data_IF_411225514435
#
_entry.id   IF_411225514435
#
_cell.length_a   1.000
_cell.length_b   1.000
_cell.length_c   1.000
_cell.angle_alpha   90.00
_cell.angle_beta   90.00
_cell.angle_gamma   90.00
#
_symmetry.space_group_name_H-M   'P 1'
#
loop_
_entity.id
_entity.type
_entity.pdbx_description
1 polymer ?
#
# COMPACT_ATOMS: atom_id res chain seq x y z
N UNK A 1 20.91 -13.08 -23.99
CA UNK A 1 19.93 -11.80 -24.54
C UNK A 1 18.81 -12.14 -24.25
N UNK A 2 17.80 -11.87 -22.72
CA UNK A 2 16.62 -12.55 -22.68
C UNK A 2 15.59 -10.73 -23.33
N UNK A 3 15.22 -11.38 -24.48
CA UNK A 3 14.36 -10.45 -25.09
C UNK A 3 13.12 -10.33 -24.49
N UNK A 4 13.12 -8.90 -23.71
CA UNK A 4 11.89 -8.68 -22.73
C UNK A 4 10.80 -8.21 -23.94
N UNK A 5 9.71 -8.70 -23.88
CA UNK A 5 8.66 -7.93 -24.98
C UNK A 5 8.30 -6.74 -24.43
N UNK A 6 8.85 -5.88 -25.98
CA UNK A 6 8.71 -4.32 -25.63
C UNK A 6 7.16 -3.72 -25.38
N UNK A 7 6.75 -3.36 -23.88
CA UNK A 7 4.75 -3.50 -23.45
C UNK A 7 5.06 -1.91 -23.78
N UNK A 8 3.87 -1.88 -24.44
CA UNK A 8 3.05 -0.49 -25.01
C UNK A 8 2.44 -0.66 -23.91
N UNK A 9 2.47 1.42 -24.05
CA UNK A 9 1.62 1.83 -22.67
C UNK A 9 -0.23 1.28 -22.23
N UNK A 10 -0.49 0.92 -23.80
CA UNK A 10 -2.06 0.90 -23.54
C UNK A 10 -3.00 -0.15 -23.34
N UNK A 11 -1.41 -1.09 -23.55
CA UNK A 11 -1.83 -2.81 -22.98
C UNK A 11 -1.71 -3.22 -21.77
N UNK A 12 -2.86 -4.29 -21.38
CA UNK A 12 -2.73 -4.82 -19.91
C UNK A 12 -1.12 -5.22 -19.60
N UNK A 13 -1.30 -5.43 -18.33
CA UNK A 13 0.24 -5.41 -17.86
C UNK A 13 0.23 -6.96 -17.88
N UNK A 14 2.16 -7.03 -19.02
CA UNK A 14 2.61 -8.33 -19.33
C UNK A 14 1.84 -9.25 -18.19
N UNK A 15 2.01 -9.23 -16.99
CA UNK A 15 1.45 -10.04 -15.68
C UNK A 15 0.22 -10.33 -15.72
N UNK A 16 -0.52 -9.75 -16.05
CA UNK A 16 -2.53 -9.95 -16.54
C UNK A 16 -2.54 -10.53 -17.30
N UNK A 17 -1.04 -11.17 -18.46
CA UNK A 17 -1.70 -11.82 -19.53
C UNK A 17 -1.65 -13.28 -19.13
N UNK A 18 -2.11 -14.47 -19.98
CA UNK A 18 -2.36 -15.94 -19.62
C UNK A 18 -0.54 -15.68 -20.26
N UNK A 19 0.08 -15.54 -20.67
CA UNK A 19 1.43 -16.02 -20.37
C UNK A 19 2.74 -15.69 -19.55
N UNK A 20 2.11 -14.53 -18.93
CA UNK A 20 3.00 -14.35 -17.68
C UNK A 20 3.28 -15.53 -16.66
N UNK A 21 2.54 -16.67 -16.53
CA UNK A 21 2.59 -17.66 -15.74
C UNK A 21 1.94 -17.55 -13.95
N UNK A 22 1.52 -18.03 -13.32
CA UNK A 22 0.97 -18.50 -12.42
C UNK A 22 1.69 -17.66 -11.12
N UNK A 23 3.03 -17.94 -10.92
CA UNK A 23 3.58 -17.65 -10.01
C UNK A 23 5.11 -16.46 -10.82
N UNK A 24 5.53 -15.48 -9.96
CA UNK A 24 6.26 -14.42 -10.29
C UNK A 24 7.31 -14.36 -9.28
N UNK A 25 8.35 -13.68 -9.53
CA UNK A 25 9.34 -13.23 -8.63
C UNK A 25 8.78 -12.24 -7.27
N UNK A 26 8.94 -12.62 -6.46
CA UNK A 26 8.59 -11.38 -5.28
C UNK A 26 9.68 -10.90 -5.30
N UNK A 27 9.33 -9.34 -5.16
CA UNK A 27 10.15 -8.02 -5.10
C UNK A 27 10.65 -8.04 -3.90
N UNK A 28 10.75 -9.05 -2.72
CA UNK A 28 11.18 -8.47 -1.58
C UNK A 28 12.04 -9.69 -1.20
N UNK A 29 11.37 -11.03 -1.36
CA UNK A 29 12.31 -11.78 -0.83
C UNK A 29 12.97 -13.07 -1.92
N UNK A 30 12.54 -12.22 -3.32
CA UNK A 30 13.27 -12.61 -4.68
C UNK A 30 12.93 -14.25 -5.18
N UNK A 31 12.05 -14.81 -4.52
CA UNK A 31 10.83 -16.15 -4.46
C UNK A 31 10.49 -15.88 -5.42
N UNK A 32 10.10 -17.46 -6.63
CA UNK A 32 9.09 -17.11 -7.64
C UNK A 32 7.82 -17.52 -6.91
N UNK A 33 7.68 -17.20 -5.93
CA UNK A 33 6.54 -17.16 -5.08
C UNK A 33 5.24 -16.03 -5.01
N UNK A 34 5.25 -14.72 -5.87
CA UNK A 34 4.07 -13.64 -6.27
C UNK A 34 3.15 -14.58 -7.21
N UNK A 35 2.03 -14.43 -6.61
CA UNK A 35 0.72 -14.37 -7.40
C UNK A 35 -0.14 -12.66 -7.58
N UNK A 36 -0.79 -12.72 -8.30
CA UNK A 36 -1.87 -11.89 -8.32
C UNK A 36 -2.51 -11.72 -7.08
N UNK A 37 -2.31 -10.75 -6.40
CA UNK A 37 -3.35 -10.35 -5.28
C UNK A 37 -4.88 -10.65 -5.48
N UNK A 38 -6.10 -11.49 -4.99
CA UNK A 38 -7.26 -11.52 -5.02
C UNK A 38 -7.63 -9.74 -5.07
N UNK A 39 -7.35 -8.84 -4.74
CA UNK A 39 -7.49 -7.31 -4.74
C UNK A 39 -7.14 -6.76 -6.06
N UNK A 40 -6.55 -7.23 -6.74
CA UNK A 40 -6.28 -6.76 -7.85
C UNK A 40 -7.22 -6.34 -9.49
N UNK A 41 -7.55 -5.23 -9.17
CA UNK A 41 -8.50 -4.84 -10.32
C UNK A 41 -7.98 -4.80 -11.68
N UNK A 42 -9.17 -5.51 -12.03
CA UNK A 42 -8.33 -5.67 -13.47
C UNK A 42 -8.79 -4.59 -14.29
N UNK A 43 -9.70 -3.67 -14.13
CA UNK A 43 -9.75 -2.15 -14.44
C UNK A 43 -8.71 -1.03 -14.42
N UNK A 44 -8.11 -1.26 -13.15
CA UNK A 44 -7.07 -0.24 -12.60
C UNK A 44 -5.30 -0.88 -13.35
N UNK A 45 -5.59 -0.15 -14.97
CA UNK A 45 -3.97 -0.80 -15.76
C UNK A 45 -3.18 0.04 -15.01
N UNK A 46 -3.40 1.24 -14.21
CA UNK A 46 -1.81 1.59 -13.23
C UNK A 46 -1.63 1.72 -12.16
N UNK A 47 -1.90 -0.08 -11.72
CA UNK A 47 -1.43 -0.58 -10.41
C UNK A 47 -1.24 -2.12 -10.65
N UNK A 48 -0.97 -3.09 -10.34
CA UNK A 48 -0.75 -4.39 -10.15
C UNK A 48 -0.55 -4.65 -8.64
N UNK A 49 -1.81 -5.46 -7.78
CA UNK A 49 -1.85 -5.96 -6.48
C UNK A 49 -0.98 -7.53 -6.50
N UNK A 50 0.50 -7.33 -5.86
CA UNK A 50 0.74 -9.04 -6.04
C UNK A 50 0.76 -9.50 -4.69
N UNK A 51 0.35 -10.76 -4.40
CA UNK A 51 0.50 -11.47 -3.05
C UNK A 51 1.99 -12.46 -3.05
N UNK A 52 2.91 -12.23 -1.89
CA UNK A 52 3.83 -13.48 -2.02
C UNK A 52 3.25 -14.86 -0.93
N UNK A 53 3.31 -16.00 -1.40
CA UNK A 53 2.64 -16.96 -0.44
C UNK A 53 4.26 -17.56 0.01
N UNK A 54 4.93 -17.14 0.05
CA UNK A 54 6.24 -17.40 1.09
C UNK A 54 5.90 -16.97 2.39
N UNK A 55 5.91 -18.33 3.02
CA UNK A 55 5.58 -18.04 4.90
C UNK A 55 6.74 -17.05 5.45
N UNK A 56 8.23 -17.16 4.94
CA UNK A 56 9.39 -16.55 5.25
C UNK A 56 9.08 -15.08 4.60
N UNK A 57 8.40 -14.37 3.82
CA UNK A 57 8.11 -13.23 3.38
C UNK A 57 7.25 -12.56 4.04
N UNK A 58 7.88 -11.28 4.69
CA UNK A 58 7.59 -10.60 5.51
C UNK A 58 6.35 -9.58 4.89
N UNK A 59 6.54 -9.35 3.80
CA UNK A 59 5.74 -8.75 2.86
C UNK A 59 4.56 -8.86 2.25
N UNK A 60 4.29 -9.86 2.60
CA UNK A 60 2.84 -10.74 1.80
C UNK A 60 2.44 -10.03 0.71
N UNK A 61 2.05 -8.57 1.04
CA UNK A 61 1.07 -8.11 -0.17
C UNK A 61 1.91 -6.81 -0.48
N UNK A 62 2.23 -6.56 -2.08
CA UNK A 62 2.81 -5.36 -2.41
C UNK A 62 1.86 -4.83 -3.60
N UNK A 63 2.26 -3.18 -3.74
CA UNK A 63 1.34 -2.37 -4.99
C UNK A 63 2.48 -2.28 -5.83
N UNK A 64 2.31 -2.37 -6.63
CA UNK A 64 3.28 -2.09 -7.82
C UNK A 64 2.52 -0.98 -9.07
N UNK A 65 3.25 -0.19 -8.47
CA UNK A 65 2.91 1.23 -9.82
C UNK A 65 3.62 1.17 -10.95
N UNK A 66 2.37 1.53 -11.99
CA UNK A 66 2.84 1.76 -13.72
C UNK A 66 2.90 2.74 -13.90
N UNK A 67 4.43 3.34 -14.23
CA UNK A 67 3.97 4.37 -14.74
C UNK A 67 3.89 4.97 -16.18
N UNK A 68 4.27 4.03 -17.18
CA UNK A 68 4.54 4.11 -18.48
C UNK A 68 3.31 4.19 -19.21
N UNK A 69 2.26 3.37 -18.44
CA UNK A 69 1.11 3.56 -19.16
C UNK A 69 0.16 4.29 -19.73
N UNK A 70 0.81 5.42 -19.65
CA UNK A 70 -0.26 6.98 -19.89
C UNK A 70 -1.40 7.07 -19.35
N UNK A 71 -2.09 6.38 -17.97
CA UNK A 71 -2.73 6.87 -17.04
C UNK A 71 -2.72 7.20 -15.85
N UNK A 72 -1.90 8.28 -16.37
CA UNK A 72 -1.35 9.45 -15.10
C UNK A 72 -1.05 8.96 -13.70
N UNK A 73 -0.77 7.77 -13.44
CA UNK A 73 -0.20 6.94 -12.19
C UNK A 73 -0.02 7.88 -11.41
N UNK A 74 0.71 8.95 -12.21
CA UNK A 74 1.75 10.19 -11.18
C UNK A 74 1.30 10.67 -10.61
N UNK A 75 -0.57 11.20 -10.88
CA UNK A 75 -1.31 12.29 -10.68
C UNK A 75 -2.24 11.51 -9.29
N UNK A 76 -1.89 10.19 -9.10
CA UNK A 76 -2.63 9.40 -7.91
C UNK A 76 -2.39 10.04 -6.61
N UNK A 77 -3.29 9.68 -5.73
CA UNK A 77 -3.44 10.25 -4.38
C UNK A 77 -2.45 9.62 -3.76
N UNK A 78 -2.65 8.50 -3.49
CA UNK A 78 -0.70 7.51 -3.02
C UNK A 78 0.40 7.66 -3.20
N UNK A 79 0.57 8.01 -4.48
CA UNK A 79 2.01 7.98 -5.21
C UNK A 79 2.08 9.41 -4.62
N UNK A 80 1.28 10.70 -5.13
CA UNK A 80 1.29 12.21 -4.34
C UNK A 80 2.42 11.94 -2.77
N UNK A 81 1.21 11.33 -1.98
CA UNK A 81 1.52 11.03 -0.47
C UNK A 81 3.00 10.57 -0.51
N UNK A 82 3.33 9.54 -1.03
CA UNK A 82 5.06 8.34 -1.13
C UNK A 82 6.11 9.52 -2.04
N UNK A 83 5.83 10.59 -2.61
CA UNK A 83 6.63 11.62 -2.83
C UNK A 83 6.39 12.54 -2.33
N UNK A 84 5.61 12.89 -1.33
CA UNK A 84 6.13 14.00 0.04
C UNK A 84 6.90 13.49 1.00
N UNK A 85 7.01 11.82 1.39
CA UNK A 85 7.67 11.01 1.94
C UNK A 85 9.10 11.16 1.57
N UNK A 86 9.25 11.07 0.47
CA UNK A 86 10.88 11.22 -0.66
C UNK A 86 11.19 12.44 -0.75
N UNK A 87 10.35 13.64 -0.92
CA UNK A 87 10.83 15.06 -0.43
C UNK A 87 11.32 15.20 1.24
N UNK A 88 11.39 14.24 1.93
CA UNK A 88 11.57 15.05 3.49
C UNK A 88 10.88 16.23 3.58
N UNK A 89 9.10 15.77 3.82
CA UNK A 89 8.47 16.21 5.15
C UNK A 89 9.51 16.51 6.25
N UNK A 90 9.74 17.78 6.34
CA UNK A 90 10.37 17.98 7.59
C UNK A 90 9.29 17.08 8.46
N UNK A 91 9.72 16.35 9.39
CA UNK A 91 8.51 16.02 10.25
C UNK A 91 8.16 17.07 10.95
N UNK A 92 6.61 17.16 11.24
CA UNK A 92 5.95 18.59 11.87
C UNK A 92 7.01 18.24 13.13
N UNK A 93 7.51 19.42 13.63
CA UNK A 93 8.05 19.32 14.92
C UNK A 93 7.08 18.47 16.23
N UNK A 94 7.47 18.04 17.10
CA UNK A 94 6.92 17.36 18.03
C UNK A 94 5.76 17.50 18.65
N UNK A 95 5.42 18.99 18.46
CA UNK A 95 4.45 19.98 19.21
C UNK A 95 3.12 19.61 18.34
N UNK A 96 3.14 19.26 16.99
CA UNK A 96 1.52 19.79 15.84
C UNK A 96 1.03 18.49 15.82
N UNK A 97 1.56 17.22 16.64
CA UNK A 97 0.36 16.02 16.77
C UNK A 97 -0.51 16.09 17.42
N UNK A 98 0.45 16.38 18.77
CA UNK A 98 -0.73 16.51 20.06
C UNK A 98 -2.27 17.63 20.00
N UNK A 99 -2.03 18.88 19.66
CA UNK A 99 -2.60 19.37 19.58
C UNK A 99 -3.95 19.59 18.59
N UNK A 100 -4.12 18.59 17.92
CA UNK A 100 -4.96 18.35 17.01
C UNK A 100 -6.02 17.25 17.56
N UNK A 101 -5.97 16.68 18.16
CA UNK A 101 -6.83 15.52 19.16
C UNK A 101 -7.35 16.01 20.19
N UNK A 102 -6.72 16.98 21.25
CA UNK A 102 -7.59 17.75 22.14
C UNK A 102 -9.00 18.25 22.57
N UNK A 103 -9.58 19.17 20.85
CA UNK A 103 -10.71 19.52 20.81
C UNK A 103 -11.69 18.94 20.69
N UNK A 104 -11.63 17.63 20.48
CA UNK A 104 -12.96 16.23 20.32
C UNK A 104 -13.46 14.82 21.00
N UNK A 105 -12.65 14.39 21.73
CA UNK A 105 -12.95 13.14 22.59
C UNK A 105 -11.93 12.95 24.10
N UNK A 106 -13.17 13.57 25.15
CA UNK A 106 -12.57 12.81 26.26
C UNK A 106 -12.11 11.25 26.43
N UNK A 107 -10.86 11.10 26.23
CA UNK A 107 -10.00 9.97 25.54
C UNK A 107 -9.73 9.99 27.14
N UNK A 108 -9.69 9.07 28.21
CA UNK A 108 -8.81 8.75 29.21
C UNK A 108 -8.56 6.96 29.06
N UNK A 109 -7.00 7.77 28.75
CA UNK A 109 -5.80 6.81 28.86
C UNK A 109 -5.36 6.07 30.26
N UNK A 110 -5.67 4.54 29.75
CA UNK A 110 -5.19 4.12 31.03
C UNK A 110 -3.68 3.25 30.59
N UNK A 111 -2.69 3.62 30.83
CA UNK A 111 -1.28 3.07 30.44
C UNK A 111 -1.38 1.34 31.19
N UNK A 112 -1.12 0.05 31.00
CA UNK A 112 -0.88 -0.84 31.55
C UNK A 112 0.47 -1.61 31.13
N UNK A 113 0.90 -1.07 30.10
CA UNK A 113 2.15 -1.62 30.01
C UNK A 113 3.06 -0.96 28.75
N UNK A 114 4.52 -1.06 28.70
CA UNK A 114 4.98 -0.54 27.51
C UNK A 114 5.44 -0.99 26.22
N UNK A 115 3.99 -2.23 26.00
CA UNK A 115 4.15 -3.10 24.73
C UNK A 115 2.53 -2.76 23.94
N UNK A 116 1.63 -2.21 24.69
CA UNK A 116 0.76 -2.08 24.32
C UNK A 116 -0.49 -1.12 24.61
N UNK A 117 -1.01 -0.59 23.80
CA UNK A 117 -2.07 0.35 24.09
C UNK A 117 -2.85 0.29 23.09
N UNK A 118 -4.36 0.15 24.25
CA UNK A 118 -5.35 -0.22 23.38
C UNK A 118 -6.06 0.80 23.81
N UNK A 119 -6.93 1.66 22.70
CA UNK A 119 -7.70 2.77 22.58
C UNK A 119 -9.57 1.81 22.59
N UNK A 120 -9.91 2.12 23.83
CA UNK A 120 -11.37 1.54 23.71
C UNK A 120 -12.45 2.56 23.71
N UNK A 121 -13.37 3.13 22.58
CA UNK A 121 -14.17 4.27 22.46
C UNK A 121 -15.69 3.36 22.35
N UNK A 122 -16.08 4.05 23.78
CA UNK A 122 -17.68 3.81 24.00
C UNK A 122 -18.11 4.49 23.20
N UNK A 123 -19.37 4.36 22.28
CA UNK A 123 -20.11 5.08 21.68
C UNK A 123 -20.99 5.16 22.60
N UNK A 124 -21.22 6.72 22.62
CA UNK A 124 -22.88 6.83 23.66
C UNK A 124 -23.91 6.57 21.83
N UNK A 125 -24.69 5.74 22.65
CA UNK A 125 -25.57 6.09 22.09
C UNK A 125 -26.71 6.67 22.21
N UNK A 126 -26.52 8.15 21.68
CA UNK A 126 -28.21 8.69 21.34
C UNK A 126 -29.04 8.31 21.43
N UNK A 127 -29.99 7.71 22.48
CA UNK A 127 -31.28 7.87 22.14
C UNK A 127 -32.26 9.14 21.87
N UNK A 128 -32.53 9.28 21.06
CA UNK A 128 -33.68 10.30 20.58
C UNK A 128 -34.71 10.03 19.16
#
# INVERSE_FOLDING_TARGET
MTNRPVWDAKEDPWVRRPEAGDRLPCYFCGGKTAIRSFGDRADDQSRLELYCDNDLCDAREAVVLLLRNGQDAHLRADVRALSQVDRGSTPPRDLDIVERQEDRKRVSLRRTSPRSTIVVTEADEDAS
#
